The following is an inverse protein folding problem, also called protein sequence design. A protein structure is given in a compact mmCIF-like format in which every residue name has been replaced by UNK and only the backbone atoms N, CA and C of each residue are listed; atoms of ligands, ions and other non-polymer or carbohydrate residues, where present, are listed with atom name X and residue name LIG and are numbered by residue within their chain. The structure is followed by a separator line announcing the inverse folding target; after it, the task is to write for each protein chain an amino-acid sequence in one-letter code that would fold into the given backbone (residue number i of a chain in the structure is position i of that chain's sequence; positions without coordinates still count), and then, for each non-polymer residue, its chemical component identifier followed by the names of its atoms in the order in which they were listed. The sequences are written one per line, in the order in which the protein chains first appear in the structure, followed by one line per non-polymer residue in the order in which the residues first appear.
data_IF_870371375004
#
_entry.id   IF_870371375004
#
_cell.length_a   1.000
_cell.length_b   1.000
_cell.length_c   1.000
_cell.angle_alpha   90.00
_cell.angle_beta   90.00
_cell.angle_gamma   90.00
#
_symmetry.space_group_name_H-M   'P 1'
#
loop_
_entity.id
_entity.type
_entity.pdbx_description
1 polymer ?
#
# COMPACT_ATOMS: atom_id res chain seq x y z
N UNK A 1 45.49 -22.29 -30.28
CA UNK A 1 44.99 -21.08 -28.86
C UNK A 1 46.15 -20.34 -28.87
N UNK A 2 46.45 -19.22 -28.25
CA UNK A 2 47.60 -18.38 -27.07
C UNK A 2 47.00 -18.29 -25.60
N UNK A 3 48.08 -18.90 -24.40
CA UNK A 3 47.46 -18.62 -23.30
C UNK A 3 46.60 -17.43 -22.81
N UNK A 4 46.63 -16.24 -23.82
CA UNK A 4 46.20 -15.28 -23.38
C UNK A 4 44.68 -15.25 -23.85
N UNK A 5 44.55 -16.23 -25.21
CA UNK A 5 43.03 -16.10 -25.42
C UNK A 5 41.77 -17.00 -24.17
N UNK A 6 42.51 -17.70 -24.25
CA UNK A 6 41.71 -19.08 -23.17
C UNK A 6 41.85 -17.97 -21.95
N UNK A 7 42.54 -17.21 -21.34
CA UNK A 7 42.36 -16.05 -20.37
C UNK A 7 41.07 -15.25 -20.30
N UNK A 8 40.85 -14.70 -21.48
CA UNK A 8 40.37 -13.91 -21.96
C UNK A 8 38.44 -13.99 -21.85
N UNK A 9 38.43 -15.70 -22.93
CA UNK A 9 37.02 -15.77 -22.79
C UNK A 9 36.72 -16.44 -21.52
N UNK A 10 37.34 -17.19 -20.55
CA UNK A 10 37.66 -17.47 -19.35
C UNK A 10 37.06 -16.40 -18.63
N UNK A 11 37.66 -15.24 -18.53
CA UNK A 11 37.51 -14.09 -17.08
C UNK A 11 36.08 -13.73 -18.11
N UNK A 12 36.06 -13.46 -19.61
CA UNK A 12 34.41 -12.95 -20.07
C UNK A 12 33.55 -14.00 -19.68
N UNK A 13 33.53 -15.51 -19.84
CA UNK A 13 32.07 -16.28 -19.42
C UNK A 13 32.01 -15.90 -17.86
N UNK A 14 33.15 -15.97 -17.18
CA UNK A 14 33.10 -15.76 -15.65
C UNK A 14 32.35 -14.60 -15.13
N UNK A 15 32.36 -13.20 -16.12
CA UNK A 15 31.86 -11.85 -16.03
C UNK A 15 30.13 -12.20 -16.42
N UNK A 16 30.25 -12.94 -17.74
CA UNK A 16 28.43 -12.54 -18.02
C UNK A 16 27.91 -14.08 -16.75
N UNK A 17 28.42 -14.89 -16.61
CA UNK A 17 27.74 -15.72 -15.39
C UNK A 17 27.51 -15.04 -13.71
N UNK A 18 28.51 -14.23 -13.59
CA UNK A 18 28.00 -13.53 -12.86
C UNK A 18 27.07 -12.69 -12.64
N UNK A 19 27.26 -11.90 -14.25
CA UNK A 19 25.90 -10.43 -14.20
C UNK A 19 24.73 -11.53 -14.54
N UNK A 20 24.52 -12.11 -15.09
CA UNK A 20 23.30 -13.43 -15.35
C UNK A 20 22.94 -13.68 -14.10
N UNK A 21 23.59 -14.14 -12.78
CA UNK A 21 22.96 -14.59 -11.36
C UNK A 21 22.97 -13.56 -10.59
N UNK A 22 23.82 -12.26 -10.95
CA UNK A 22 23.08 -11.25 -10.18
C UNK A 22 21.85 -10.56 -10.66
N UNK A 23 21.64 -10.80 -11.94
CA UNK A 23 20.37 -10.46 -12.60
C UNK A 23 19.13 -11.28 -12.28
N UNK A 24 19.01 -12.38 -11.20
CA UNK A 24 18.12 -13.26 -11.38
C UNK A 24 18.37 -12.90 -9.82
N UNK A 25 19.02 -13.14 -9.17
CA UNK A 25 18.95 -13.11 -7.62
C UNK A 25 18.90 -11.94 -6.83
N UNK A 26 19.39 -10.86 -7.72
CA UNK A 26 19.44 -9.10 -7.39
C UNK A 26 17.55 -8.98 -6.91
N UNK A 27 16.64 -9.44 -7.72
CA UNK A 27 15.14 -8.73 -7.18
C UNK A 27 14.85 -9.76 -5.99
N UNK A 28 15.59 -11.31 -5.70
CA UNK A 28 14.79 -11.79 -4.90
C UNK A 28 15.54 -11.41 -3.42
N UNK A 29 16.67 -10.57 -3.27
CA UNK A 29 17.68 -10.59 -2.34
C UNK A 29 17.05 -8.82 -1.75
N UNK A 30 16.67 -8.44 -3.43
CA UNK A 30 15.94 -6.84 -3.15
C UNK A 30 14.60 -6.91 -1.95
N UNK A 31 13.91 -7.98 -2.92
CA UNK A 31 12.50 -8.60 -1.79
C UNK A 31 12.81 -8.65 -0.32
N UNK A 32 13.16 -9.54 -0.41
CA UNK A 32 13.47 -10.35 1.07
C UNK A 32 14.46 -9.51 2.15
N UNK A 33 15.31 -8.72 1.29
CA UNK A 33 16.53 -7.74 2.81
C UNK A 33 16.18 -6.09 2.57
N UNK A 34 15.79 -5.34 1.57
CA UNK A 34 15.56 -3.90 0.94
C UNK A 34 14.23 -4.14 1.26
N UNK A 35 13.19 -4.16 0.66
CA UNK A 35 11.93 -4.27 0.51
C UNK A 35 11.38 -4.37 1.69
N UNK A 36 10.49 -3.38 2.32
CA UNK A 36 9.63 -3.43 3.56
C UNK A 36 8.69 -4.73 3.25
N UNK A 37 8.52 -5.48 3.88
CA UNK A 37 7.22 -6.27 3.79
C UNK A 37 6.08 -5.70 3.82
N UNK A 38 5.24 -5.91 2.78
CA UNK A 38 4.00 -4.74 2.69
C UNK A 38 3.14 -5.31 4.04
N UNK A 39 2.36 -4.13 4.14
CA UNK A 39 1.27 -3.66 5.87
C UNK A 39 0.64 -4.89 5.27
N UNK A 40 -0.04 -5.00 6.73
CA UNK A 40 -1.00 -6.27 6.58
C UNK A 40 -2.54 -6.02 5.70
N UNK A 41 -3.33 -6.98 5.21
CA UNK A 41 -4.29 -6.60 4.37
C UNK A 41 -5.53 -6.12 5.53
N UNK A 42 -6.05 -4.46 5.23
CA UNK A 42 -7.17 -4.34 5.79
C UNK A 42 -7.97 -5.21 5.71
N UNK A 43 -8.83 -5.61 7.45
CA UNK A 43 -10.06 -6.52 7.62
C UNK A 43 -11.08 -5.79 8.06
N UNK A 44 -11.78 -6.24 7.55
CA UNK A 44 -13.42 -5.43 8.49
C UNK A 44 -13.93 -6.53 9.43
N UNK A 45 -13.04 -6.31 10.33
CA UNK A 45 -13.43 -7.92 11.85
C UNK A 45 -13.54 -6.52 12.77
N UNK A 46 -14.86 -6.32 13.59
CA UNK A 46 -14.91 -5.92 14.28
C UNK A 46 -14.12 -6.09 16.31
N UNK A 47 -13.23 -5.97 16.50
CA UNK A 47 -12.43 -6.56 17.59
C UNK A 47 -13.82 -6.98 18.92
N UNK A 48 -13.33 -7.17 19.86
CA UNK A 48 -14.12 -7.34 20.88
C UNK A 48 -13.94 -5.93 21.58
N UNK A 49 -15.10 -5.47 21.64
CA UNK A 49 -14.66 -3.77 22.61
C UNK A 49 -14.58 -2.68 21.76
N UNK A 50 -14.96 -2.74 20.51
CA UNK A 50 -14.36 -1.76 19.16
C UNK A 50 -16.00 -0.86 19.51
N UNK A 51 -17.40 -1.79 20.07
CA UNK A 51 -18.74 -1.30 20.58
C UNK A 51 -18.09 -1.39 22.05
N UNK A 52 -18.81 -0.24 22.72
CA UNK A 52 -18.66 -0.50 24.42
C UNK A 52 -19.42 -1.49 25.47
N UNK A 53 -19.83 -2.35 24.30
CA UNK A 53 -20.40 -3.64 25.01
C UNK A 53 -19.72 -4.99 24.29
N UNK A 54 -19.66 -6.34 24.71
CA UNK A 54 -19.15 -6.89 23.60
C UNK A 54 -20.64 -7.54 23.45
N UNK A 55 -20.70 -7.58 22.02
CA UNK A 55 -22.14 -7.91 21.10
C UNK A 55 -21.92 -9.73 21.45
N UNK A 56 -22.92 -9.68 22.42
CA UNK A 56 -23.10 -11.13 22.74
C UNK A 56 -24.54 -11.50 21.78
N UNK A 57 -24.64 -11.01 20.64
CA UNK A 57 -25.59 -11.07 19.77
C UNK A 57 -25.92 -10.14 18.62
N UNK A 58 -26.76 -10.34 17.48
CA UNK A 58 -26.44 -9.83 16.72
C UNK A 58 -26.52 -8.06 16.87
N UNK A 59 -25.91 -7.23 16.36
CA UNK A 59 -25.72 -5.67 16.19
C UNK A 59 -27.22 -5.21 15.75
N UNK A 60 -27.62 -4.36 16.75
CA UNK A 60 -29.25 -3.75 16.40
C UNK A 60 -29.08 -2.57 15.56
N UNK A 61 -30.18 -1.81 15.03
CA UNK A 61 -29.48 -0.59 14.59
C UNK A 61 -29.76 0.71 15.38
N UNK A 62 -29.90 0.60 17.24
CA UNK A 62 -29.44 1.37 18.16
C UNK A 62 -27.53 1.23 18.30
N UNK A 63 -27.24 0.38 18.08
CA UNK A 63 -25.69 0.23 18.32
C UNK A 63 -24.67 1.17 17.61
N UNK A 64 -25.48 1.26 16.46
CA UNK A 64 -24.37 1.57 15.17
C UNK A 64 -24.91 2.94 14.50
N UNK A 65 -26.24 3.21 14.52
CA UNK A 65 -27.13 4.16 13.92
C UNK A 65 -26.46 5.82 14.66
N UNK A 66 -26.61 6.78 13.70
CA UNK A 66 -26.37 8.19 14.02
C UNK A 66 -24.89 8.65 13.44
N UNK A 67 -24.62 9.96 13.45
CA UNK A 67 -23.12 10.56 12.61
C UNK A 67 -22.25 10.10 13.57
N UNK A 68 -21.18 9.79 12.51
CA UNK A 68 -20.06 9.13 12.65
C UNK A 68 -18.42 10.28 12.16
N UNK A 69 -17.42 10.46 12.32
CA UNK A 69 -16.70 10.79 12.37
C UNK A 69 -15.39 9.93 11.82
N UNK A 70 -14.44 10.08 10.93
CA UNK A 70 -13.10 9.78 10.87
C UNK A 70 -12.30 9.84 12.15
N UNK A 71 -12.17 8.18 13.27
CA UNK A 71 -11.51 9.04 14.15
C UNK A 71 -9.91 8.65 14.00
N UNK A 72 -9.00 9.17 15.07
CA UNK A 72 -8.03 8.95 14.94
C UNK A 72 -7.29 7.19 14.98
N UNK A 73 -6.13 7.06 13.98
CA UNK A 73 -6.04 5.75 13.90
C UNK A 73 -6.23 5.34 12.27
N UNK A 74 -7.12 6.11 11.93
CA UNK A 74 -7.77 5.56 10.37
C UNK A 74 -6.26 5.78 9.29
N UNK A 75 -6.90 4.88 8.51
CA UNK A 75 -5.54 5.54 7.26
C UNK A 75 -6.25 4.91 6.15
N UNK A 76 -5.76 5.70 5.16
CA UNK A 76 -5.68 4.97 3.62
C UNK A 76 -4.42 5.52 2.54
N UNK A 77 -5.29 4.55 1.72
CA UNK A 77 -3.51 4.88 0.56
C UNK A 77 -4.20 3.56 -0.28
N UNK A 78 -3.03 3.22 -1.28
CA UNK A 78 -3.08 1.66 -1.71
C UNK A 78 -2.25 0.50 -1.65
N UNK A 79 -2.35 -0.40 -2.38
CA UNK A 79 -1.61 -1.75 -2.18
C UNK A 79 -1.70 -2.24 -3.60
N UNK A 80 -0.35 -2.37 -4.24
CA UNK A 80 0.03 -2.48 -5.62
C UNK A 80 0.95 -3.48 -5.67
N UNK A 81 0.22 -4.71 -6.13
CA UNK A 81 1.03 -5.95 -6.82
C UNK A 81 2.59 -5.77 -8.14
N UNK A 82 3.55 -5.82 -7.75
CA UNK A 82 4.61 -5.68 -8.84
C UNK A 82 4.92 -6.90 -8.81
N UNK A 83 6.16 -7.22 -10.28
CA UNK A 83 6.65 -8.52 -10.87
C UNK A 83 8.15 -7.75 -10.57
N UNK A 84 8.93 -7.86 -10.11
CA UNK A 84 10.51 -7.71 -10.48
C UNK A 84 11.39 -8.48 -10.91
N UNK A 85 11.09 -8.96 -12.29
CA UNK A 85 12.15 -10.50 -12.94
C UNK A 85 11.96 -11.32 -12.94
N UNK A 86 10.46 -11.47 -12.29
CA UNK A 86 9.62 -12.83 -12.13
C UNK A 86 9.82 -12.58 -10.73
N UNK A 87 9.98 -12.00 -9.45
CA UNK A 87 9.94 -11.97 -8.09
C UNK A 87 8.79 -10.80 -7.87
N UNK A 88 8.03 -11.64 -7.29
CA UNK A 88 6.38 -10.69 -6.79
C UNK A 88 6.72 -9.85 -5.39
N UNK A 89 6.24 -8.46 -5.59
CA UNK A 89 6.42 -7.97 -4.45
C UNK A 89 5.31 -6.82 -4.46
N UNK A 90 4.38 -6.64 -3.13
CA UNK A 90 3.73 -5.72 -2.72
C UNK A 90 3.56 -4.55 -2.47
N UNK A 91 3.50 -3.19 -2.44
CA UNK A 91 4.07 -1.74 -2.24
C UNK A 91 2.67 -1.69 -1.80
N UNK A 92 2.59 -1.39 -0.20
CA UNK A 92 1.75 -0.32 0.41
C UNK A 92 2.14 0.94 0.68
N UNK A 93 1.25 2.32 0.19
CA UNK A 93 1.56 3.25 0.84
C UNK A 93 0.04 3.72 1.20
N UNK A 94 0.60 4.59 2.28
CA UNK A 94 -0.26 4.77 3.49
C UNK A 94 -0.22 6.28 4.08
N UNK A 95 -1.65 6.94 4.70
CA UNK A 95 -1.80 7.90 4.88
C UNK A 95 -2.80 7.55 5.98
N UNK A 96 -2.00 8.66 7.21
CA UNK A 96 -3.30 9.01 8.37
C UNK A 96 -4.07 10.00 8.17
N UNK A 97 -4.00 11.23 7.06
CA UNK A 97 -4.68 12.35 6.38
C UNK A 97 -5.95 12.16 6.11
N UNK A 98 -6.93 11.18 7.11
CA UNK A 98 -7.84 10.94 6.59
C UNK A 98 -8.97 12.01 7.41
N UNK A 99 -10.15 12.73 6.86
CA UNK A 99 -10.77 13.16 7.50
C UNK A 99 -12.72 12.88 6.60
N UNK A 100 -13.56 13.21 7.07
CA UNK A 100 -14.93 12.84 6.60
C UNK A 100 -15.80 12.51 7.91
N UNK A 101 -16.72 12.32 7.29
CA UNK A 101 -17.82 11.36 8.20
C UNK A 101 -19.05 10.86 7.43
N UNK A 102 -19.85 10.47 8.14
CA UNK A 102 -20.91 9.65 7.57
C UNK A 102 -21.91 9.33 8.49
N UNK A 103 -23.08 8.82 7.72
CA UNK A 103 -24.27 8.52 8.69
C UNK A 103 -25.06 7.37 8.39
N UNK A 104 -25.24 6.69 9.31
CA UNK A 104 -26.08 5.42 9.82
C UNK A 104 -27.48 5.61 10.09
N UNK A 105 -28.31 4.77 9.18
CA UNK A 105 -29.01 4.73 9.68
C UNK A 105 -30.10 3.28 9.32
N UNK A 106 -30.77 2.47 10.04
CA UNK A 106 -31.58 1.70 9.99
C UNK A 106 -30.36 0.28 9.40
N UNK A 107 -29.26 0.26 10.21
CA UNK A 107 -28.14 -0.28 9.47
C UNK A 107 -27.82 0.14 8.14
N UNK A 108 -28.20 1.05 7.67
CA UNK A 108 -27.76 1.41 6.47
C UNK A 108 -26.37 2.61 6.08
N UNK A 109 -25.71 2.76 5.78
CA UNK A 109 -24.87 4.25 5.28
C UNK A 109 -25.63 5.04 4.42
N UNK A 110 -25.96 6.06 4.82
CA UNK A 110 -27.15 6.67 3.95
C UNK A 110 -26.15 8.23 3.19
N UNK A 111 -25.55 8.51 4.21
CA UNK A 111 -24.50 9.03 3.64
C UNK A 111 -23.24 9.26 4.00
N UNK A 112 -22.12 9.47 3.28
CA UNK A 112 -20.65 9.54 3.46
C UNK A 112 -19.71 10.24 2.54
N UNK A 113 -19.57 10.95 3.28
CA UNK A 113 -18.17 11.90 2.29
C UNK A 113 -16.48 12.01 3.43
N UNK A 114 -15.78 11.38 2.27
CA UNK A 114 -14.28 11.19 3.09
C UNK A 114 -13.45 12.03 2.02
N UNK A 115 -12.47 12.24 2.54
CA UNK A 115 -11.26 13.12 2.19
C UNK A 115 -10.01 12.75 2.38
N UNK A 116 -9.18 12.46 1.55
CA UNK A 116 -7.91 11.90 2.03
C UNK A 116 -6.66 12.91 1.14
N UNK A 117 -5.84 13.31 1.88
CA UNK A 117 -4.54 13.59 1.63
C UNK A 117 -3.64 12.78 0.93
N UNK A 118 -3.72 12.87 -0.72
CA UNK A 118 -3.23 12.42 -1.65
C UNK A 118 -1.59 12.49 -1.41
N UNK A 119 -0.94 13.78 -1.09
CA UNK A 119 -0.15 14.41 -1.33
C UNK A 119 0.94 13.91 -0.15
N UNK A 120 0.40 13.79 1.49
CA UNK A 120 0.63 12.92 1.93
C UNK A 120 0.86 11.29 2.00
N UNK A 121 0.49 10.62 1.25
CA UNK A 121 0.83 8.86 0.91
C UNK A 121 2.25 8.82 0.96
N UNK A 122 2.76 8.33 1.88
CA UNK A 122 4.24 7.46 1.66
C UNK A 122 4.36 6.01 1.91
N UNK A 123 5.58 5.57 1.40
CA UNK A 123 5.86 4.61 1.74
C UNK A 123 7.62 4.01 1.90
N UNK A 124 7.87 3.26 2.00
CA UNK A 124 9.39 3.08 2.55
C UNK A 124 10.51 3.44 1.42
N UNK A 125 10.03 4.24 0.53
CA UNK A 125 10.72 4.25 -0.60
C UNK A 125 10.92 5.68 -1.02
N UNK A 126 11.55 6.88 -0.66
CA UNK A 126 11.58 8.00 -1.29
C UNK A 126 11.70 8.87 -2.61
N UNK A 127 12.05 7.73 -3.38
CA UNK A 127 11.98 7.77 -5.04
C UNK A 127 10.74 7.48 -5.67
N UNK A 128 9.89 6.32 -4.58
CA UNK A 128 8.27 5.76 -5.38
C UNK A 128 7.78 6.72 -4.78
N UNK A 129 7.59 7.29 -3.68
CA UNK A 129 6.50 8.63 -3.04
C UNK A 129 7.06 9.86 -4.08
N UNK A 130 7.76 10.05 -4.54
CA UNK A 130 7.99 11.18 -5.71
C UNK A 130 7.66 11.29 -6.74
N UNK A 131 7.84 10.00 -7.58
CA UNK A 131 7.12 9.38 -8.64
C UNK A 131 5.71 9.39 -8.46
N UNK A 132 5.13 9.23 -7.74
CA UNK A 132 3.89 8.97 -6.92
C UNK A 132 2.99 10.65 -7.27
N UNK A 133 4.10 11.10 -6.16
CA UNK A 133 3.31 12.54 -6.67
C UNK A 133 3.07 13.55 -7.49
N UNK A 134 4.88 13.08 -8.31
CA UNK A 134 5.01 14.33 -9.35
C UNK A 134 4.30 13.74 -10.30
N UNK A 135 4.22 12.41 -11.15
CA UNK A 135 3.95 12.11 -11.86
C UNK A 135 2.85 11.55 -12.50
N UNK A 136 2.57 10.17 -11.71
CA UNK A 136 1.56 9.02 -11.38
C UNK A 136 0.50 9.93 -11.12
N UNK A 137 0.37 10.62 -9.59
CA UNK A 137 -1.43 11.37 -9.12
C UNK A 137 -1.36 12.72 -9.40
N UNK A 138 0.34 13.13 -9.81
CA UNK A 138 0.17 15.12 -9.69
C UNK A 138 -0.11 16.18 -8.65
N UNK A 139 -0.01 15.18 -7.61
CA UNK A 139 -0.50 16.06 -6.26
C UNK A 139 -0.42 17.17 -6.24
N UNK A 140 0.51 17.97 -6.70
CA UNK A 140 0.57 19.44 -6.95
C UNK A 140 -0.23 20.03 -7.08
N UNK A 141 -1.16 19.59 -8.23
CA UNK A 141 -2.60 19.63 -9.08
C UNK A 141 -3.66 18.97 -8.30
N UNK A 142 -3.84 18.13 -8.06
CA UNK A 142 -4.70 17.30 -6.97
C UNK A 142 -4.23 16.44 -5.85
N UNK A 143 -4.17 17.72 -4.92
CA UNK A 143 -3.32 17.06 -3.99
C UNK A 143 -4.75 16.76 -2.68
N UNK A 144 -5.62 16.58 -3.25
CA UNK A 144 -6.94 15.73 -2.29
C UNK A 144 -7.82 15.05 -3.02
N UNK A 145 -8.10 13.41 -2.81
CA UNK A 145 -8.76 12.47 -3.29
C UNK A 145 -10.43 12.64 -2.13
N UNK A 146 -11.37 12.52 -3.16
CA UNK A 146 -12.49 12.99 -2.37
C UNK A 146 -13.61 12.18 -2.84
N UNK A 147 -14.30 10.74 -1.78
CA UNK A 147 -15.32 10.11 -2.20
C UNK A 147 -16.29 10.82 -1.39
N UNK A 148 -17.73 10.54 -1.83
CA UNK A 148 -19.17 11.15 -1.63
C UNK A 148 -19.99 9.77 -2.02
N UNK A 149 -20.80 9.14 -0.54
CA UNK A 149 -22.23 8.87 -1.10
C UNK A 149 -22.89 8.88 -1.82
N UNK A 150 -23.21 8.56 -3.08
CA UNK A 150 -24.39 9.42 -4.13
C UNK A 150 -25.28 8.78 -4.31
N UNK A 151 -25.76 6.67 -4.01
CA UNK A 151 -26.95 6.18 -3.79
C UNK A 151 -26.56 5.21 -2.53
#
# INVERSE_FOLDING_TARGET
MRRRTKVLIGSAVALVLIGGTAAIAGPIVYRDVIAKPADAVPTISAGPGTLGSTPTGRLSAADVDGAWSVGSGSEAGYRVNEVLNGTDVTVTGRTSEVTGSLTVQDLTLTKAELSVDVASIATDSQNRDDYFRSTALRTDRFPKATFVLTK
#
